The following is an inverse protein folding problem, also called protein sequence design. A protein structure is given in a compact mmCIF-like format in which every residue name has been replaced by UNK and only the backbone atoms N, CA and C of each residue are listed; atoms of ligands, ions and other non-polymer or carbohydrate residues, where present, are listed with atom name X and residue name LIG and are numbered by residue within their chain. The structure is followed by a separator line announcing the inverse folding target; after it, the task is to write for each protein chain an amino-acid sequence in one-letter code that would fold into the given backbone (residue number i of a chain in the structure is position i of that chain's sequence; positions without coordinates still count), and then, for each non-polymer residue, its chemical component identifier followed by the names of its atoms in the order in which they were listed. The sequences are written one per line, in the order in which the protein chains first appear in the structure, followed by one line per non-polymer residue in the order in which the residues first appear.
data_IF_582256237964
#
_entry.id   IF_582256237964
#
_cell.length_a   1.000
_cell.length_b   1.000
_cell.length_c   1.000
_cell.angle_alpha   90.00
_cell.angle_beta   90.00
_cell.angle_gamma   90.00
#
_symmetry.space_group_name_H-M   'P 1'
#
loop_
_entity.id
_entity.type
_entity.pdbx_description
1 polymer ?
#
# COMPACT_ATOMS: atom_id res chain seq x y z
N UNK A 1 -15.82 26.80 -7.89
CA UNK A 1 -16.62 25.99 -7.37
C UNK A 1 -16.46 26.47 -5.89
N UNK A 2 -17.51 26.66 -4.86
CA UNK A 2 -17.83 27.62 -3.73
C UNK A 2 -17.43 26.07 -2.70
N UNK A 3 -16.47 27.07 -1.69
CA UNK A 3 -16.54 26.38 -0.71
C UNK A 3 -17.40 26.29 0.11
N UNK A 4 -17.74 25.44 0.43
CA UNK A 4 -18.46 24.81 1.65
C UNK A 4 -17.69 25.35 3.07
N UNK A 5 -18.40 26.63 3.88
CA UNK A 5 -17.62 26.94 5.29
C UNK A 5 -17.27 25.94 5.91
N UNK A 6 -17.06 24.56 5.92
CA UNK A 6 -16.38 23.67 6.36
C UNK A 6 -15.28 22.86 6.21
N UNK A 7 -14.53 23.36 4.92
CA UNK A 7 -13.52 23.17 4.22
C UNK A 7 -13.24 22.08 3.51
N UNK A 8 -14.61 20.55 3.45
CA UNK A 8 -14.71 19.73 3.06
C UNK A 8 -14.61 19.82 1.77
N UNK A 9 -14.45 19.19 0.93
CA UNK A 9 -14.22 18.66 -0.66
C UNK A 9 -14.75 17.33 -0.44
N UNK A 10 -15.73 16.78 0.69
CA UNK A 10 -16.74 15.51 0.79
C UNK A 10 -17.57 16.02 0.73
N UNK A 11 -17.71 15.45 -1.11
CA UNK A 11 -19.01 15.45 -1.39
C UNK A 11 -18.96 13.28 -1.11
N UNK A 12 -19.56 13.27 0.01
CA UNK A 12 -19.66 11.78 0.78
C UNK A 12 -21.04 11.70 -0.45
N UNK A 13 -20.43 10.50 -1.45
CA UNK A 13 -21.90 10.76 -2.37
C UNK A 13 -22.82 9.54 -1.94
N UNK A 14 -22.58 8.89 -0.96
CA UNK A 14 -23.10 7.89 -0.05
C UNK A 14 -23.88 8.08 0.96
N UNK A 15 -23.45 9.44 1.30
CA UNK A 15 -24.48 9.71 2.81
C UNK A 15 -23.75 8.73 4.28
N UNK A 16 -23.00 8.15 4.15
CA UNK A 16 -22.49 7.49 5.23
C UNK A 16 -21.61 7.67 5.62
N UNK A 17 -21.09 8.96 6.31
CA UNK A 17 -20.17 9.52 6.90
C UNK A 17 -21.12 10.15 7.68
N UNK A 18 -21.54 9.77 8.94
CA UNK A 18 -22.42 10.67 10.13
C UNK A 18 -21.42 10.97 11.22
N UNK A 19 -20.26 10.77 11.40
CA UNK A 19 -19.45 11.60 12.11
C UNK A 19 -18.62 12.81 12.09
N UNK A 20 -18.38 13.58 12.48
CA UNK A 20 -17.33 14.50 12.44
C UNK A 20 -15.98 14.30 11.83
N UNK A 21 -15.46 15.10 10.79
CA UNK A 21 -14.30 14.13 9.83
C UNK A 21 -13.15 14.54 10.37
N UNK A 22 -13.16 15.86 11.45
CA UNK A 22 -11.93 15.50 12.19
C UNK A 22 -11.55 14.82 13.19
N UNK A 23 -12.77 13.84 13.85
CA UNK A 23 -12.68 13.08 14.52
C UNK A 23 -12.62 11.79 14.01
N UNK A 24 -12.80 11.17 12.72
CA UNK A 24 -12.74 10.62 11.51
C UNK A 24 -11.23 10.08 11.50
N UNK A 25 -10.34 11.48 11.64
CA UNK A 25 -9.42 11.48 10.85
C UNK A 25 -8.24 11.22 12.14
N UNK A 26 -8.49 11.71 13.08
CA UNK A 26 -7.93 10.95 14.77
C UNK A 26 -7.94 9.79 14.71
N UNK A 27 -9.32 9.47 14.71
CA UNK A 27 -9.65 7.85 14.77
C UNK A 27 -8.58 6.53 14.29
N UNK A 28 -8.48 7.08 12.65
CA UNK A 28 -7.78 6.32 11.86
C UNK A 28 -6.41 6.62 11.97
N UNK A 29 -6.19 7.55 12.19
CA UNK A 29 -4.79 7.51 12.51
C UNK A 29 -4.36 6.73 14.07
N UNK A 30 -4.89 7.08 14.56
CA UNK A 30 -4.74 5.94 15.98
C UNK A 30 -4.61 4.37 15.83
N UNK A 31 -6.08 4.39 14.85
CA UNK A 31 -6.11 3.16 14.64
C UNK A 31 -5.18 2.09 13.96
N UNK A 32 -4.68 2.70 12.80
CA UNK A 32 -3.60 2.39 11.82
C UNK A 32 -2.06 2.34 12.64
N UNK A 33 -2.00 3.28 14.21
CA UNK A 33 -0.64 3.78 14.81
C UNK A 33 -1.13 1.93 15.57
N UNK A 34 -1.98 1.46 16.37
CA UNK A 34 -2.73 0.45 16.53
C UNK A 34 -2.27 -0.68 16.36
N UNK A 35 -2.56 -0.62 14.91
CA UNK A 35 -2.10 -2.27 13.71
C UNK A 35 -0.89 -2.42 13.87
N UNK A 36 -0.17 -1.37 14.00
CA UNK A 36 1.31 -1.06 13.80
C UNK A 36 2.04 -1.59 15.21
N UNK A 37 1.51 -1.62 16.28
CA UNK A 37 1.93 -1.57 17.52
C UNK A 37 2.33 -0.08 18.06
N UNK A 38 2.11 0.52 17.38
CA UNK A 38 2.46 2.29 17.84
C UNK A 38 1.84 2.60 18.77
N UNK A 39 2.39 3.24 20.23
CA UNK A 39 1.73 4.14 21.28
C UNK A 39 1.76 5.27 20.93
N UNK A 40 0.57 6.15 20.58
CA UNK A 40 0.33 7.34 20.37
C UNK A 40 -0.77 7.84 21.28
N UNK A 41 -0.83 8.97 21.34
CA UNK A 41 -2.30 9.64 21.80
C UNK A 41 -3.27 9.51 21.29
N UNK A 42 -3.16 9.40 19.88
CA UNK A 42 -4.02 9.04 18.49
C UNK A 42 -5.05 7.20 19.00
N UNK A 43 -3.71 6.65 19.17
CA UNK A 43 -3.98 5.16 19.34
C UNK A 43 -4.81 5.06 20.65
N UNK A 44 -4.10 6.00 22.01
CA UNK A 44 -5.21 5.61 23.41
C UNK A 44 -6.87 6.50 23.23
N UNK A 45 -6.78 7.41 22.11
CA UNK A 45 -8.05 7.85 22.03
C UNK A 45 -9.00 7.09 20.99
N UNK A 46 -8.57 5.84 20.54
CA UNK A 46 -9.33 5.04 19.81
C UNK A 46 -9.33 3.78 20.84
N UNK A 47 -8.32 3.60 21.68
CA UNK A 47 -8.60 2.81 23.12
C UNK A 47 -10.30 3.14 23.88
N UNK A 48 -10.10 4.11 24.27
CA UNK A 48 -10.86 5.17 25.11
C UNK A 48 -12.57 4.82 23.83
N UNK A 49 -12.54 5.91 22.91
CA UNK A 49 -14.02 5.24 22.21
C UNK A 49 -14.32 4.34 21.85
N UNK A 50 -13.63 3.39 21.68
CA UNK A 50 -13.87 1.73 21.81
C UNK A 50 -14.57 0.99 22.91
N UNK A 51 -13.90 1.59 24.23
CA UNK A 51 -13.84 1.23 25.86
C UNK A 51 -15.78 2.07 26.06
N UNK A 52 -16.12 2.87 25.40
CA UNK A 52 -17.22 3.49 25.55
C UNK A 52 -18.41 3.08 24.87
N UNK A 53 -17.58 2.04 24.13
CA UNK A 53 -19.15 1.95 22.74
C UNK A 53 -20.25 0.99 23.15
N UNK A 54 -21.52 1.45 23.11
CA UNK A 54 -22.84 0.57 23.61
C UNK A 54 -22.14 -0.62 22.36
N UNK A 55 -22.74 -2.03 22.55
CA UNK A 55 -22.79 -2.91 21.96
C UNK A 55 -23.50 -2.61 20.42
N UNK A 56 -24.49 -2.11 20.14
CA UNK A 56 -25.13 -1.21 19.29
C UNK A 56 -24.93 -0.48 18.42
N UNK A 57 -23.35 -0.26 18.54
CA UNK A 57 -22.85 0.97 18.18
C UNK A 57 -21.66 0.29 17.25
N UNK A 58 -21.04 -0.28 18.10
CA UNK A 58 -19.52 -1.52 17.45
C UNK A 58 -19.39 -1.35 15.81
N UNK A 59 -20.73 -1.93 15.10
CA UNK A 59 -20.75 -2.28 13.72
C UNK A 59 -20.40 -1.13 12.97
N UNK A 60 -21.45 0.32 13.52
CA UNK A 60 -21.45 1.38 12.72
C UNK A 60 -20.03 1.91 13.05
N UNK A 61 -19.99 1.88 14.26
CA UNK A 61 -18.06 2.84 14.00
C UNK A 61 -17.03 2.29 13.58
N UNK A 62 -17.04 0.61 13.23
CA UNK A 62 -15.83 -0.17 12.61
C UNK A 62 -16.27 0.22 11.21
N UNK A 63 -17.30 -0.16 10.88
CA UNK A 63 -17.86 0.89 9.48
C UNK A 63 -17.03 1.61 8.88
N UNK A 64 -17.71 2.59 10.11
CA UNK A 64 -16.91 4.27 9.31
C UNK A 64 -15.72 4.15 9.51
N UNK A 65 -15.15 3.53 10.26
CA UNK A 65 -13.81 3.85 10.52
C UNK A 65 -13.02 3.32 8.99
N UNK A 66 -13.12 2.15 8.89
CA UNK A 66 -13.29 1.42 7.74
C UNK A 66 -12.99 1.96 6.62
N UNK A 67 -14.28 2.53 6.60
CA UNK A 67 -14.42 3.35 5.21
C UNK A 67 -13.75 4.66 4.81
N UNK A 68 -13.65 5.10 6.37
CA UNK A 68 -12.86 6.61 6.11
C UNK A 68 -11.39 6.13 5.78
N UNK A 69 -10.78 4.98 6.30
CA UNK A 69 -9.19 4.43 6.25
C UNK A 69 -9.14 4.88 4.65
N UNK A 70 -10.02 3.57 4.00
CA UNK A 70 -10.04 3.25 2.84
C UNK A 70 -10.30 4.08 1.51
N UNK A 71 -11.09 5.50 2.34
CA UNK A 71 -11.11 6.71 1.20
C UNK A 71 -10.23 7.60 1.52
N UNK A 72 -9.25 7.24 3.09
CA UNK A 72 -8.23 8.31 2.57
C UNK A 72 -6.46 7.64 2.56
N UNK A 73 -6.46 6.80 2.56
CA UNK A 73 -5.34 5.98 2.49
C UNK A 73 -4.72 5.92 0.67
N UNK A 74 -5.54 5.91 0.05
CA UNK A 74 -4.89 6.30 -1.49
C UNK A 74 -4.61 7.59 -1.62
N UNK A 75 -5.20 8.31 -1.22
CA UNK A 75 -4.78 10.19 -0.92
C UNK A 75 -3.47 10.49 -0.46
N UNK A 76 -3.57 9.97 0.85
CA UNK A 76 -2.41 9.92 1.24
C UNK A 76 -1.04 9.41 0.82
N UNK A 77 -1.13 8.23 0.38
CA UNK A 77 0.27 7.76 -0.91
C UNK A 77 -0.16 8.34 -2.10
N UNK A 78 -0.62 9.23 -2.63
CA UNK A 78 -0.48 9.59 -3.48
C UNK A 78 0.07 11.34 -3.63
N UNK A 79 -0.10 11.83 -2.31
CA UNK A 79 0.44 13.00 -1.62
C UNK A 79 1.94 12.55 -1.54
N UNK A 80 2.44 11.70 -1.03
CA UNK A 80 3.79 10.97 -0.86
C UNK A 80 4.50 10.78 -2.67
N UNK A 81 3.60 10.11 -3.27
CA UNK A 81 4.65 10.17 -4.72
C UNK A 81 4.37 11.54 -5.41
N UNK A 82 3.47 12.70 -4.92
CA UNK A 82 4.17 13.74 -5.90
C UNK A 82 4.80 14.31 -4.89
N UNK A 83 5.39 14.53 -3.31
CA UNK A 83 5.91 14.83 -2.81
C UNK A 83 7.32 15.96 -3.61
N UNK A 84 7.29 17.33 -4.01
CA UNK A 84 8.22 18.23 -4.21
C UNK A 84 8.38 17.67 -6.03
N UNK A 85 7.35 17.42 -6.85
CA UNK A 85 7.82 16.73 -8.28
C UNK A 85 6.29 17.76 -8.48
N UNK A 86 6.11 19.09 -8.83
CA UNK A 86 4.95 20.07 -9.56
C UNK A 86 4.86 19.33 -10.75
N UNK A 87 5.45 18.62 -11.83
CA UNK A 87 5.48 18.31 -13.05
C UNK A 87 4.59 16.81 -13.06
N UNK A 88 4.74 16.05 -11.85
CA UNK A 88 3.89 14.65 -12.19
C UNK A 88 2.28 14.65 -12.61
N UNK A 89 2.25 13.21 -13.15
CA UNK A 89 1.20 13.35 -14.08
C UNK A 89 0.63 11.68 -12.90
N UNK A 90 -0.50 12.18 -11.96
CA UNK A 90 -0.99 11.18 -11.22
C UNK A 90 -2.33 10.51 -11.97
N UNK A 91 -2.11 9.14 -12.17
CA UNK A 91 -3.29 8.34 -12.43
C UNK A 91 -3.75 7.19 -11.20
N UNK A 92 -4.96 7.43 -10.85
CA UNK A 92 -5.68 6.67 -9.66
C UNK A 92 -6.36 4.88 -10.65
N UNK A 93 -5.74 4.02 -10.03
CA UNK A 93 -6.39 2.94 -10.33
C UNK A 93 -7.12 2.47 -8.83
N UNK A 94 -8.20 2.25 -8.77
CA UNK A 94 -8.96 2.17 -7.63
C UNK A 94 -9.45 0.71 -7.24
N UNK A 95 -8.05 0.21 -6.28
CA UNK A 95 -8.84 -1.40 -6.01
C UNK A 95 -9.77 -1.11 -5.14
N UNK A 96 -11.28 -1.71 -4.98
CA UNK A 96 -12.12 -1.63 -3.94
C UNK A 96 -11.53 -2.63 -2.71
N UNK A 97 -11.46 -1.98 -1.45
CA UNK A 97 -11.74 -3.04 -0.15
C UNK A 97 -12.75 -2.93 0.34
N UNK A 98 -13.02 -3.77 0.49
CA UNK A 98 -14.83 -4.07 1.20
C UNK A 98 -14.38 -3.25 2.92
N UNK A 99 -15.52 -2.36 3.16
CA UNK A 99 -15.72 -1.93 4.55
C UNK A 99 -16.63 -2.37 5.65
N UNK A 100 -17.66 -3.08 5.17
CA UNK A 100 -17.98 -3.91 5.86
C UNK A 100 -17.75 -5.02 6.27
N UNK A 101 -18.34 -5.24 7.36
CA UNK A 101 -17.67 -6.05 8.50
C UNK A 101 -17.80 -7.62 8.27
N UNK A 102 -18.93 -8.06 7.49
CA UNK A 102 -18.97 -9.34 6.25
C UNK A 102 -19.13 -9.00 4.94
N UNK A 103 -17.92 -9.20 4.79
CA UNK A 103 -17.80 -9.25 3.14
C UNK A 103 -18.16 -10.61 2.62
N UNK A 104 -19.39 -10.33 1.26
CA UNK A 104 -19.87 -11.63 0.77
C UNK A 104 -18.21 -12.59 0.39
N UNK A 105 -18.43 -14.20 0.76
CA UNK A 105 -17.52 -14.95 0.41
C UNK A 105 -17.05 -14.73 -1.06
N UNK A 106 -15.27 -15.43 -0.99
CA UNK A 106 -14.68 -15.01 -2.27
C UNK A 106 -15.13 -16.24 -3.17
N UNK A 107 -15.57 -15.92 -4.24
CA UNK A 107 -16.06 -16.91 -5.25
C UNK A 107 -14.99 -17.72 -6.40
N UNK A 108 -14.84 -18.45 -6.92
CA UNK A 108 -14.25 -19.07 -8.33
C UNK A 108 -14.14 -17.83 -9.40
N UNK A 109 -15.47 -17.49 -9.75
CA UNK A 109 -16.28 -16.39 -10.55
C UNK A 109 -15.72 -14.61 -10.05
N UNK A 110 -15.45 -14.40 -8.47
CA UNK A 110 -14.88 -13.73 -8.41
C UNK A 110 -13.44 -13.47 -8.70
N UNK A 111 -12.84 -14.37 -8.08
CA UNK A 111 -11.67 -14.67 -8.36
C UNK A 111 -11.15 -14.80 -10.16
N UNK A 112 -11.60 -15.32 -10.73
CA UNK A 112 -11.52 -15.18 -12.30
C UNK A 112 -11.72 -13.52 -13.05
N UNK A 113 -13.11 -12.83 -12.21
CA UNK A 113 -12.79 -11.67 -12.44
C UNK A 113 -11.34 -10.64 -12.27
N UNK A 114 -10.82 -10.81 -11.22
CA UNK A 114 -9.97 -10.08 -9.92
C UNK A 114 -8.90 -10.59 -11.07
N UNK A 115 -8.62 -11.55 -11.59
CA UNK A 115 -7.47 -12.06 -12.39
C UNK A 115 -7.52 -11.31 -14.15
N UNK A 116 -8.78 -11.54 -14.53
CA UNK A 116 -9.03 -10.85 -15.72
C UNK A 116 -8.57 -8.78 -15.38
N UNK A 117 -9.10 -8.25 -14.36
CA UNK A 117 -9.11 -7.22 -14.24
C UNK A 117 -7.50 -7.13 -14.59
N UNK A 118 -7.09 -7.67 -13.53
CA UNK A 118 -5.66 -7.32 -13.44
C UNK A 118 -4.85 -7.30 -15.02
N UNK A 119 -5.20 -8.34 -15.87
CA UNK A 119 -4.72 -7.81 -17.27
C UNK A 119 -5.36 -6.96 -17.85
N UNK A 120 -6.49 -6.50 -17.99
CA UNK A 120 -7.26 -4.92 -18.04
C UNK A 120 -6.53 -3.55 -17.87
N UNK A 121 -6.01 -3.88 -16.20
CA UNK A 121 -5.49 -2.72 -15.60
C UNK A 121 -4.01 -2.39 -16.24
N UNK A 122 -3.61 -3.69 -16.26
CA UNK A 122 -1.86 -3.53 -17.21
C UNK A 122 -1.66 -3.49 -18.38
N UNK A 123 -2.68 -3.67 -19.12
CA UNK A 123 -3.07 -3.10 -20.93
C UNK A 123 -3.19 -1.70 -20.62
N UNK A 124 -4.26 -1.21 -20.05
CA UNK A 124 -4.47 0.34 -19.55
C UNK A 124 -3.27 1.17 -19.69
N UNK A 125 -2.49 0.56 -18.57
CA UNK A 125 -1.59 1.19 -17.82
C UNK A 125 -0.73 1.44 -19.18
N UNK A 126 -0.06 0.28 -20.08
CA UNK A 126 0.76 0.35 -21.13
C UNK A 126 -0.03 1.03 -22.63
N UNK A 127 -0.74 1.53 -22.58
CA UNK A 127 -1.50 1.99 -23.85
C UNK A 127 -1.55 3.56 -23.01
N UNK A 128 -1.69 3.65 -21.87
CA UNK A 128 -1.45 5.13 -21.20
C UNK A 128 -0.13 5.59 -21.01
N UNK A 129 0.71 4.25 -21.57
CA UNK A 129 2.15 5.05 -21.76
C UNK A 129 2.76 5.12 -19.97
N UNK A 130 2.02 4.52 -18.65
CA UNK A 130 2.53 4.65 -17.44
C UNK A 130 3.66 4.24 -17.27
N UNK A 131 4.72 4.97 -16.52
CA UNK A 131 6.40 4.28 -16.50
C UNK A 131 6.36 3.95 -15.13
N UNK A 132 5.47 4.37 -14.07
CA UNK A 132 5.86 3.67 -12.71
C UNK A 132 4.90 3.85 -11.97
N UNK A 133 4.26 2.37 -11.41
CA UNK A 133 3.24 2.02 -10.50
C UNK A 133 3.24 2.08 -9.04
N UNK A 134 3.03 2.56 -8.38
CA UNK A 134 2.70 2.19 -6.83
C UNK A 134 1.34 1.16 -6.30
N UNK A 135 1.89 0.61 -5.30
CA UNK A 135 1.02 -0.42 -4.24
C UNK A 135 0.61 -0.63 -3.46
N UNK A 136 0.44 0.12 -2.63
CA UNK A 136 0.52 0.13 -1.19
C UNK A 136 0.15 -0.84 -0.67
N UNK A 137 -0.13 -2.11 -0.95
CA UNK A 137 -1.60 -3.19 -0.69
C UNK A 137 -0.84 -4.76 -0.93
N UNK A 138 -1.54 -5.64 -0.25
CA UNK A 138 -0.40 -6.55 -0.15
C UNK A 138 -1.93 -7.70 0.34
N UNK A 139 -2.02 -8.84 -0.10
CA UNK A 139 -2.71 -10.28 0.31
C UNK A 139 -1.94 -11.47 -0.23
N UNK A 140 -2.80 -12.53 0.87
CA UNK A 140 -2.04 -14.09 0.99
C UNK A 140 -3.18 -15.05 0.86
N UNK A 141 -2.98 -15.90 0.78
CA UNK A 141 -3.79 -17.30 0.70
C UNK A 141 -5.05 -17.35 1.92
N UNK A 142 -4.04 -16.84 3.30
CA UNK A 142 -4.78 -16.76 4.34
C UNK A 142 -6.17 -15.62 4.49
N UNK A 143 -5.77 -14.90 3.74
CA UNK A 143 -6.71 -13.72 3.53
C UNK A 143 -8.35 -14.76 2.85
N UNK A 144 -8.18 -15.12 1.93
CA UNK A 144 -9.22 -16.17 1.47
C UNK A 144 -9.63 -16.82 2.67
N UNK A 145 -8.97 -17.69 3.18
CA UNK A 145 -9.42 -19.00 4.13
C UNK A 145 -9.94 -17.86 5.37
N UNK A 146 -9.38 -16.88 6.18
CA UNK A 146 -10.25 -16.38 7.04
C UNK A 146 -11.83 -15.65 6.37
N UNK A 147 -11.78 -15.13 5.42
CA UNK A 147 -13.20 -14.96 4.47
C UNK A 147 -13.97 -16.25 4.13
N UNK A 148 -13.70 -17.66 4.10
CA UNK A 148 -14.44 -18.59 3.77
C UNK A 148 -14.85 -18.85 5.37
N UNK A 149 -13.56 -19.17 6.09
CA UNK A 149 -14.15 -19.24 7.65
C UNK A 149 -15.08 -18.62 8.30
N UNK A 150 -15.40 -16.80 7.89
CA UNK A 150 -16.46 -15.82 8.62
C UNK A 150 -17.71 -16.72 7.85
N UNK A 151 -17.92 -17.35 6.44
CA UNK A 151 -18.68 -17.89 6.22
C UNK A 151 -19.30 -19.49 6.47
N UNK A 152 -18.68 -20.00 7.28
CA UNK A 152 -18.68 -21.25 7.28
C UNK A 152 -18.37 -22.43 6.19
N UNK A 153 -18.07 -21.59 5.48
CA UNK A 153 -18.05 -22.78 4.06
C UNK A 153 -16.57 -23.34 3.83
N UNK A 154 -16.93 -24.49 3.73
CA UNK A 154 -15.51 -25.94 3.61
C UNK A 154 -15.84 -26.68 4.58
N UNK A 155 -15.92 -27.78 4.83
CA UNK A 155 -16.65 -28.85 5.87
C UNK A 155 -15.45 -29.27 6.83
N UNK A 156 -14.30 -28.80 6.74
CA UNK A 156 -13.52 -28.64 7.80
C UNK A 156 -11.75 -27.82 7.15
N UNK A 157 -11.42 -27.96 8.05
CA UNK A 157 -9.90 -26.71 8.09
C UNK A 157 -9.09 -26.97 6.85
N UNK A 158 -9.04 -28.21 6.69
CA UNK A 158 -8.24 -28.52 5.19
C UNK A 158 -9.27 -27.86 4.00
N UNK A 159 -10.06 -28.55 3.93
CA UNK A 159 -10.74 -28.01 2.43
C UNK A 159 -10.71 -26.46 2.71
N UNK A 160 -11.16 -25.74 3.82
CA UNK A 160 -10.65 -23.97 3.39
C UNK A 160 -9.84 -24.03 2.81
N UNK A 161 -8.48 -24.69 3.38
CA UNK A 161 -6.84 -24.20 3.12
C UNK A 161 -7.35 -24.30 1.19
N UNK A 162 -7.58 -25.76 1.11
CA UNK A 162 -7.58 -25.89 -0.15
C UNK A 162 -8.09 -24.93 -0.83
N UNK A 163 -9.63 -24.75 -1.23
CA UNK A 163 -10.35 -23.79 -1.22
C UNK A 163 -9.68 -22.37 -1.65
N UNK A 164 -9.27 -21.72 -0.41
CA UNK A 164 -8.69 -20.40 -0.08
C UNK A 164 -7.48 -20.65 -1.08
N UNK A 165 -6.63 -21.72 -1.09
CA UNK A 165 -5.36 -21.52 -2.11
C UNK A 165 -5.50 -21.70 -3.48
N UNK A 166 -6.52 -22.53 -4.25
CA UNK A 166 -6.83 -22.45 -5.23
C UNK A 166 -7.29 -21.00 -6.05
N UNK A 167 -8.44 -20.12 -5.03
CA UNK A 167 -9.34 -19.09 -4.97
C UNK A 167 -8.01 -18.24 -5.52
N UNK A 168 -6.38 -18.29 -4.73
CA UNK A 168 -5.39 -17.07 -4.26
C UNK A 168 -4.60 -17.12 -5.70
N UNK A 169 -4.47 -18.62 -6.22
CA UNK A 169 -3.57 -19.43 -7.17
C UNK A 169 -4.07 -18.70 -8.63
N UNK A 170 -5.09 -18.66 -8.83
CA UNK A 170 -6.01 -17.95 -9.51
C UNK A 170 -5.68 -16.21 -10.39
N UNK A 171 -5.20 -15.73 -8.91
CA UNK A 171 -4.94 -14.33 -8.68
C UNK A 171 -3.75 -14.14 -9.11
N UNK A 172 -2.54 -14.86 -8.06
CA UNK A 172 -1.46 -14.80 -8.24
C UNK A 172 -0.97 -15.14 -9.40
N UNK A 173 -1.47 -15.92 -10.00
CA UNK A 173 -0.77 -16.68 -11.51
C UNK A 173 -1.47 -14.92 -12.89
N UNK A 174 -2.74 -14.53 -12.25
CA UNK A 174 -2.87 -13.47 -13.66
C UNK A 174 -2.28 -12.14 -13.06
N UNK A 175 -2.22 -11.69 -11.76
CA UNK A 175 -1.22 -10.54 -11.24
C UNK A 175 0.43 -10.87 -11.73
N UNK A 176 1.02 -12.20 -11.65
CA UNK A 176 2.52 -12.21 -12.07
C UNK A 176 2.37 -11.86 -13.36
N UNK A 177 1.49 -12.78 -14.50
CA UNK A 177 1.64 -12.86 -15.84
C UNK A 177 1.53 -11.13 -16.55
N UNK A 178 0.41 -10.86 -15.89
CA UNK A 178 0.03 -8.89 -16.03
C UNK A 178 1.54 -8.12 -16.05
N UNK A 179 2.01 -8.19 -14.67
CA UNK A 179 3.24 -7.62 -14.69
C UNK A 179 4.28 -8.19 -15.53
N UNK A 180 4.38 -9.38 -15.53
CA UNK A 180 5.77 -9.89 -16.74
C UNK A 180 5.52 -9.18 -18.08
N UNK A 181 3.91 -9.04 -18.50
CA UNK A 181 3.89 -8.61 -19.99
C UNK A 181 4.13 -7.36 -20.11
N UNK A 182 4.61 -6.59 -18.75
CA UNK A 182 4.97 -4.88 -18.86
C UNK A 182 6.31 -4.52 -18.62
N UNK A 183 7.57 -5.06 -19.14
CA UNK A 183 8.85 -4.85 -18.91
C UNK A 183 9.53 -3.38 -18.80
N UNK A 184 8.24 -2.47 -19.41
CA UNK A 184 8.66 -1.12 -19.51
C UNK A 184 7.96 -0.39 -18.62
N UNK A 185 7.69 -0.93 -17.60
CA UNK A 185 6.81 -0.50 -16.61
C UNK A 185 7.77 -0.93 -15.30
N UNK A 186 7.76 0.06 -14.23
CA UNK A 186 8.26 -0.12 -13.07
C UNK A 186 7.25 -0.21 -11.99
N UNK A 187 7.24 -1.88 -11.45
CA UNK A 187 6.26 -1.69 -10.46
C UNK A 187 6.45 -1.58 -8.78
N UNK A 188 6.56 -0.88 -7.70
CA UNK A 188 6.38 -0.68 -6.46
C UNK A 188 5.63 -0.80 -5.84
N UNK A 189 5.73 -1.58 -4.71
CA UNK A 189 4.89 -2.26 -3.65
C UNK A 189 5.63 -2.16 -2.46
N UNK A 190 4.62 -2.43 -1.56
CA UNK A 190 4.91 -2.26 0.45
C UNK A 190 5.41 -3.46 0.57
N UNK A 191 6.14 -3.80 1.65
CA UNK A 191 6.18 -5.66 2.06
C UNK A 191 5.13 -5.81 3.01
N UNK A 192 4.67 -4.95 3.75
CA UNK A 192 3.62 -5.64 5.15
C UNK A 192 4.12 -4.77 5.68
N UNK A 193 2.73 -4.96 7.18
CA UNK A 193 2.71 -4.08 8.20
C UNK A 193 2.68 -5.61 9.29
N UNK A 194 3.24 -6.79 9.21
CA UNK A 194 2.92 -7.66 10.09
C UNK A 194 3.73 -8.35 10.66
N UNK A 195 4.99 -7.70 10.73
CA UNK A 195 6.29 -7.80 11.44
C UNK A 195 6.41 -9.39 11.37
N UNK A 196 6.36 -9.76 9.60
CA UNK A 196 6.62 -11.23 9.61
C UNK A 196 7.67 -11.10 8.50
N UNK A 197 7.71 -12.55 7.65
CA UNK A 197 8.25 -12.58 6.75
C UNK A 197 7.15 -12.67 5.47
N UNK A 198 7.32 -12.03 3.98
CA UNK A 198 6.56 -11.65 3.13
C UNK A 198 7.04 -13.08 2.28
N UNK A 199 7.63 -13.67 2.58
CA UNK A 199 8.13 -15.20 1.61
C UNK A 199 7.52 -16.35 2.20
N UNK A 200 7.80 -16.40 3.38
CA UNK A 200 7.07 -16.96 4.02
C UNK A 200 5.48 -17.21 4.37
N UNK A 201 4.63 -15.77 4.08
CA UNK A 201 3.53 -15.63 3.96
C UNK A 201 2.95 -15.44 2.90
N UNK A 202 3.95 -16.11 1.69
CA UNK A 202 3.51 -15.61 0.54
C UNK A 202 2.77 -14.11 -0.48
N UNK A 203 2.88 -13.73 0.36
CA UNK A 203 2.08 -12.04 -0.42
C UNK A 203 2.79 -11.55 -1.26
N UNK A 204 1.35 -11.12 -2.29
CA UNK A 204 1.43 -10.54 -3.44
C UNK A 204 1.14 -8.93 -3.37
N UNK A 205 1.71 -8.22 -4.38
CA UNK A 205 2.81 -8.67 -5.47
C UNK A 205 4.08 -8.78 -4.67
N UNK A 206 4.36 -8.33 -3.12
CA UNK A 206 5.71 -8.48 -2.58
C UNK A 206 6.48 -9.28 -3.03
N UNK A 207 6.37 -10.70 -3.14
CA UNK A 207 7.18 -12.11 -3.16
C UNK A 207 7.40 -12.22 -4.93
N UNK A 208 7.02 -11.23 -5.91
CA UNK A 208 7.16 -11.65 -7.39
C UNK A 208 8.91 -11.47 -7.46
N UNK A 209 9.38 -11.37 -6.74
CA UNK A 209 11.09 -10.74 -6.37
C UNK A 209 11.82 -11.11 -7.61
N UNK A 210 11.37 -12.30 -8.96
CA UNK A 210 12.12 -12.73 -9.82
C UNK A 210 11.66 -11.62 -10.65
N UNK A 211 10.50 -10.68 -10.23
CA UNK A 211 10.43 -9.79 -11.96
C UNK A 211 11.49 -9.01 -12.26
N UNK A 212 12.11 -8.59 -12.78
CA UNK A 212 13.00 -7.49 -13.01
C UNK A 212 12.66 -6.14 -13.19
N UNK A 213 11.47 -6.27 -12.84
CA UNK A 213 10.50 -4.78 -13.01
C UNK A 213 9.34 -4.28 -11.80
N UNK A 214 9.77 -5.41 -10.49
CA UNK A 214 8.96 -5.17 -9.55
C UNK A 214 10.19 -4.75 -7.97
N UNK A 215 9.83 -3.57 -7.80
CA UNK A 215 10.43 -3.35 -6.43
C UNK A 215 9.73 -3.43 -5.14
N UNK A 216 10.24 -3.63 -3.73
CA UNK A 216 9.56 -4.84 -2.83
C UNK A 216 9.95 -3.96 -1.97
N UNK A 217 9.46 -2.64 -0.70
CA UNK A 217 9.74 -1.59 -0.03
C UNK A 217 9.20 -2.08 1.24
N UNK A 218 10.54 -2.58 2.18
CA UNK A 218 10.23 -2.55 3.41
C UNK A 218 10.16 -1.09 4.53
N UNK A 219 9.69 -0.63 5.64
CA UNK A 219 9.90 0.67 6.52
C UNK A 219 10.74 0.97 7.31
N UNK A 220 11.70 1.70 7.40
CA UNK A 220 12.67 2.22 8.70
C UNK A 220 11.56 3.79 9.13
N UNK A 221 12.47 3.96 9.85
CA UNK A 221 12.39 5.54 10.67
C UNK A 221 12.83 6.94 10.00
N UNK A 222 12.89 7.81 10.64
CA UNK A 222 13.49 8.79 10.17
C UNK A 222 14.83 8.72 10.43
N UNK A 223 15.58 7.84 11.40
CA UNK A 223 17.03 7.64 11.54
C UNK A 223 17.60 6.36 11.07
N UNK A 224 16.56 5.54 10.23
CA UNK A 224 16.89 4.61 9.16
C UNK A 224 16.78 3.18 9.95
N UNK A 225 16.32 3.26 11.20
CA UNK A 225 16.23 2.00 11.73
C UNK A 225 14.67 1.50 11.36
N UNK A 226 14.90 -0.16 11.66
CA UNK A 226 13.61 -0.74 10.89
C UNK A 226 12.61 -0.36 12.17
N UNK A 227 11.75 -0.21 11.25
CA UNK A 227 10.10 -0.29 12.55
C UNK A 227 9.58 -1.75 12.37
N UNK A 228 9.19 -1.75 14.01
CA UNK A 228 8.58 -3.40 14.76
C UNK A 228 7.43 -3.86 13.76
N UNK A 229 7.07 -2.89 12.53
CA UNK A 229 5.52 -3.22 11.96
C UNK A 229 6.11 -3.82 10.48
N UNK A 230 7.43 -3.39 10.24
CA UNK A 230 7.33 -4.06 8.81
C UNK A 230 7.81 -5.42 8.41
N UNK A 231 7.11 -6.13 7.27
CA UNK A 231 7.22 -7.37 7.17
C UNK A 231 8.95 -7.34 6.38
N UNK A 232 9.50 -8.42 6.58
CA UNK A 232 11.05 -8.94 5.98
C UNK A 232 10.73 -9.33 4.89
N UNK A 233 11.80 -10.52 4.47
CA UNK A 233 12.50 -11.31 3.50
C UNK A 233 13.49 -11.41 2.55
N UNK A 234 13.26 -12.15 1.89
CA UNK A 234 14.44 -11.56 0.54
C UNK A 234 14.01 -11.13 -0.85
N UNK A 235 12.62 -10.99 -0.55
CA UNK A 235 11.87 -10.64 -1.72
C UNK A 235 12.30 -8.54 -1.54
N UNK A 236 12.29 -8.48 -0.04
CA UNK A 236 12.46 -7.08 0.32
C UNK A 236 13.85 -6.63 -0.02
N UNK A 237 13.62 -5.76 -0.99
CA UNK A 237 15.23 -5.16 -1.74
C UNK A 237 15.56 -3.82 -0.91
N UNK A 238 14.59 -2.85 -0.18
CA UNK A 238 14.99 -1.41 -0.33
C UNK A 238 14.30 -0.99 0.80
N UNK A 239 14.69 0.02 1.31
CA UNK A 239 13.73 0.21 2.50
C UNK A 239 13.57 1.74 2.46
N UNK A 240 12.80 2.55 2.96
CA UNK A 240 12.32 3.96 3.34
C UNK A 240 11.56 4.39 4.42
N UNK A 241 11.61 5.63 4.58
CA UNK A 241 10.89 6.04 5.89
C UNK A 241 9.29 5.77 5.80
N UNK A 242 9.41 4.35 6.65
CA UNK A 242 7.38 4.38 6.74
C UNK A 242 6.74 4.62 7.91
N UNK A 243 7.41 5.37 8.82
CA UNK A 243 6.85 6.14 10.45
C UNK A 243 6.72 7.77 10.36
N UNK A 244 5.53 7.80 10.98
CA UNK A 244 5.20 9.26 11.07
C UNK A 244 4.93 10.11 9.94
N UNK A 245 4.89 9.42 8.63
CA UNK A 245 4.48 10.19 6.99
C UNK A 245 3.66 10.76 6.62
N UNK A 246 3.97 12.27 7.23
CA UNK A 246 2.63 13.44 6.62
C UNK A 246 2.53 13.61 5.35
N UNK A 247 1.30 13.04 5.03
CA UNK A 247 1.09 13.59 3.81
C UNK A 247 -0.82 14.02 3.73
N UNK A 248 -1.29 14.18 2.47
CA UNK A 248 -2.85 14.59 2.49
C UNK A 248 -3.68 13.81 2.43
N UNK A 249 -4.66 13.85 3.35
CA UNK A 249 -6.00 13.30 3.31
C UNK A 249 -7.18 13.96 2.56
N UNK A 250 -8.02 13.24 1.95
CA UNK A 250 -9.08 13.85 1.17
C UNK A 250 -9.71 15.81 1.91
N UNK A 251 -9.62 16.22 1.18
CA UNK A 251 -10.17 17.61 1.63
C UNK A 251 -9.24 18.50 1.97
N UNK A 252 -7.75 18.17 1.78
CA UNK A 252 -6.60 18.79 2.06
C UNK A 252 -6.17 18.85 3.52
N UNK A 253 -6.53 18.42 4.42
CA UNK A 253 -5.76 18.10 5.70
C UNK A 253 -4.28 17.17 5.43
N UNK A 254 -3.69 17.22 6.09
CA UNK A 254 -2.18 17.05 6.43
C UNK A 254 -2.58 15.47 7.73
N UNK A 255 -2.09 14.41 7.53
CA UNK A 255 -2.11 13.41 8.55
C UNK A 255 -0.52 12.73 8.82
N UNK A 256 0.06 12.17 9.65
CA UNK A 256 1.02 11.17 9.89
C UNK A 256 0.78 10.26 9.81
N UNK A 257 0.77 8.92 9.12
CA UNK A 257 0.44 7.45 8.71
C UNK A 257 1.79 6.72 8.89
N UNK A 258 1.43 5.52 9.39
CA UNK A 258 3.51 4.47 9.60
C UNK A 258 2.54 3.74 8.58
N UNK A 259 3.40 2.75 8.29
CA UNK A 259 3.67 1.83 7.24
C UNK A 259 4.09 1.11 5.86
N UNK A 260 4.59 0.19 5.63
CA UNK A 260 5.48 0.28 4.50
C UNK A 260 4.33 0.81 3.18
N UNK A 261 2.74 1.19 3.26
CA UNK A 261 2.22 1.87 2.17
C UNK A 261 2.65 3.26 2.14
N UNK A 262 3.57 3.45 3.10
CA UNK A 262 4.04 4.98 3.02
C UNK A 262 5.72 5.45 2.50
N UNK A 263 6.16 4.13 3.29
CA UNK A 263 7.44 4.22 2.82
C UNK A 263 7.89 3.39 1.06
N UNK A 264 6.84 2.64 0.43
CA UNK A 264 6.89 2.53 -1.11
C UNK A 264 6.58 3.54 -1.94
N UNK A 265 5.73 4.41 -1.75
CA UNK A 265 5.57 5.87 -2.70
C UNK A 265 6.71 6.48 -2.98
N UNK A 266 6.87 6.58 -1.42
CA UNK A 266 8.87 7.52 -1.86
C UNK A 266 9.76 6.60 -2.66
N UNK A 267 10.16 5.96 -3.16
CA UNK A 267 10.38 4.98 -4.24
C UNK A 267 9.88 5.08 -5.16
N UNK A 268 8.37 5.48 -5.37
CA UNK A 268 7.68 5.74 -6.49
C UNK A 268 8.60 7.29 -7.01
N UNK A 269 8.05 8.07 -5.92
CA UNK A 269 8.33 9.52 -5.79
C UNK A 269 9.99 9.89 -6.72
N UNK A 270 10.98 8.82 -5.85
CA UNK A 270 12.36 8.83 -6.70
C UNK A 270 12.60 8.26 -8.44
N UNK A 271 11.87 7.50 -8.64
CA UNK A 271 11.62 6.77 -9.91
C UNK A 271 11.16 7.86 -10.75
N UNK A 272 9.97 8.53 -10.61
CA UNK A 272 9.43 9.15 -11.21
C UNK A 272 10.44 10.98 -11.48
N UNK A 273 10.97 11.35 -10.38
CA UNK A 273 12.14 11.96 -10.89
C UNK A 273 13.13 11.89 -11.73
N UNK A 274 13.65 11.15 -10.98
CA UNK A 274 14.66 9.93 -12.14
C UNK A 274 14.49 10.19 -13.76
N UNK A 275 13.04 9.43 -13.83
CA UNK A 275 12.48 9.44 -15.19
C UNK A 275 11.96 11.11 -15.59
N UNK A 276 11.97 11.75 -15.19
CA UNK A 276 12.23 13.00 -15.74
C UNK A 276 12.79 14.11 -15.42
N UNK A 277 14.46 13.58 -15.37
CA UNK A 277 15.19 13.76 -15.81
C UNK A 277 16.02 12.75 -17.19
N UNK A 278 15.76 11.63 -16.87
CA UNK A 278 16.29 10.77 -18.23
C UNK A 278 15.33 9.20 -18.59
N UNK A 279 14.35 10.09 -19.40
CA UNK A 279 13.02 9.29 -19.88
C UNK A 279 13.41 8.18 -20.55
N UNK A 280 14.39 8.21 -20.94
CA UNK A 280 14.80 6.98 -21.71
C UNK A 280 15.32 5.69 -20.72
N UNK A 281 15.32 5.90 -19.30
CA UNK A 281 15.63 5.00 -18.71
C UNK A 281 14.69 3.52 -18.39
N UNK A 282 15.25 2.02 -18.82
CA UNK A 282 14.30 1.25 -18.20
C UNK A 282 14.30 1.28 -16.86
N UNK A 283 12.95 0.21 -17.13
CA UNK A 283 12.80 -0.47 -15.16
C UNK A 283 14.16 -0.48 -14.63
N UNK A 284 14.92 -1.79 -15.27
CA UNK A 284 16.27 -2.57 -15.20
C UNK A 284 17.25 -1.35 -14.77
N UNK A 285 17.25 0.05 -15.20
CA UNK A 285 18.37 1.00 -14.95
C UNK A 285 17.94 1.60 -14.00
N UNK A 286 16.66 2.26 -13.69
CA UNK A 286 16.13 3.05 -12.82
C UNK A 286 16.58 1.95 -11.40
N UNK A 287 16.18 0.76 -11.29
CA UNK A 287 17.12 -0.19 -10.27
C UNK A 287 17.94 -0.33 -9.92
N UNK A 288 18.98 -0.17 -10.79
CA UNK A 288 20.21 -0.16 -10.77
C UNK A 288 21.04 1.06 -10.35
N UNK A 289 20.37 2.23 -10.60
CA UNK A 289 20.39 3.57 -10.36
C UNK A 289 20.18 3.55 -8.73
N UNK A 290 19.31 3.24 -8.10
CA UNK A 290 18.53 3.06 -6.89
C UNK A 290 19.44 2.27 -5.77
N UNK A 291 19.59 1.11 -6.46
CA UNK A 291 20.51 -0.15 -6.20
C UNK A 291 22.47 0.77 -5.41
N UNK A 292 22.71 1.71 -6.91
CA UNK A 292 23.91 1.92 -6.54
C UNK A 292 23.57 3.37 -5.49
N UNK A 293 22.82 3.83 -5.48
CA UNK A 293 23.02 5.34 -4.79
C UNK A 293 22.06 4.68 -2.66
N UNK A 294 21.83 3.56 -3.31
CA UNK A 294 21.18 3.25 -1.44
C UNK A 294 22.51 3.28 -0.94
N UNK A 295 21.86 3.43 0.51
CA UNK A 295 22.72 3.40 1.68
C UNK A 295 22.71 2.00 1.93
N UNK A 296 24.01 1.85 2.79
CA UNK A 296 24.49 0.15 3.55
C UNK A 296 24.68 0.37 4.71
N UNK A 297 23.79 0.08 5.69
CA UNK A 297 23.73 0.44 7.27
C UNK A 297 25.01 -0.50 7.47
N UNK A 298 26.18 0.05 8.23
CA UNK A 298 27.73 -1.40 8.34
C UNK A 298 26.79 -2.09 9.60
N UNK A 299 25.74 -1.51 10.34
CA UNK A 299 25.40 -2.46 11.69
C UNK A 299 24.29 -3.71 10.81
N UNK A 300 23.48 -3.02 10.01
CA UNK A 300 22.51 -4.27 9.29
C UNK A 300 22.74 -3.90 7.79
N UNK A 301 23.55 -4.74 7.13
CA UNK A 301 23.85 -4.90 5.63
C UNK A 301 22.63 -5.49 4.51
N UNK A 302 21.65 -5.96 5.49
CA UNK A 302 20.39 -6.08 4.84
C UNK A 302 19.25 -5.32 4.44
N UNK A 303 19.80 -4.07 5.45
CA UNK A 303 19.25 -3.02 5.42
C UNK A 303 19.85 -2.14 4.19
N UNK A 304 18.96 -2.12 2.83
CA UNK A 304 19.71 -1.00 1.93
C UNK A 304 17.96 0.16 1.64
N UNK A 305 19.20 1.44 3.00
CA UNK A 305 17.83 2.73 2.45
C UNK A 305 18.19 3.39 1.35
N UNK A 306 17.12 4.08 0.45
CA UNK A 306 17.18 4.68 -0.45
C UNK A 306 17.56 6.09 -0.28
N UNK A 307 18.31 6.67 -0.79
CA UNK A 307 19.76 7.72 -0.93
C UNK A 307 18.91 8.33 -2.29
N UNK A 308 17.71 9.40 -1.76
CA UNK A 308 17.60 10.01 -3.35
C UNK A 308 18.43 11.15 -3.91
N UNK A 309 19.21 11.62 -2.90
CA UNK A 309 20.45 12.97 -3.29
C UNK A 309 21.66 11.91 -3.73
N UNK A 310 22.12 10.94 -3.19
CA UNK A 310 23.18 10.01 -3.89
C UNK A 310 22.73 9.40 -5.16
N UNK A 311 21.33 9.08 -5.16
CA UNK A 311 20.80 8.22 -6.58
C UNK A 311 20.99 9.74 -8.10
N UNK A 312 20.38 10.75 -7.49
CA UNK A 312 20.56 11.89 -8.36
C UNK A 312 22.00 12.22 -8.86
N UNK A 313 22.95 12.30 -7.70
CA UNK A 313 24.21 12.76 -8.13
C UNK A 313 25.04 11.35 -9.32
N UNK A 314 24.36 10.25 -9.29
CA UNK A 314 24.68 9.29 -10.17
C UNK A 314 24.23 9.71 -11.36
N UNK A 315 22.79 10.06 -11.57
CA UNK A 315 22.46 10.71 -12.78
C UNK A 315 23.10 11.72 -13.40
N UNK A 316 23.24 12.66 -12.67
CA UNK A 316 24.57 13.93 -13.35
C UNK A 316 25.83 13.29 -13.68
N UNK A 317 26.51 12.37 -13.28
CA UNK A 317 27.47 11.87 -13.59
C UNK A 317 27.75 11.05 -14.74
N UNK A 318 26.63 10.71 -15.41
CA UNK A 318 26.17 9.65 -16.86
C UNK A 318 26.08 10.49 -18.03
N UNK A 319 26.36 11.63 -18.01
CA UNK A 319 26.26 12.68 -18.87
C UNK A 319 27.47 13.14 -19.67
#
# INVERSE_FOLDING_TARGET
METKKDGLLLEDPSGKIKSDVSRLQLLTKGFMDLQAAIESPEAQEVRRAISTLKKEEVEAFNEELSFYGNYAHGTHVAGIVAAGNPFIRLGAIRMFFEYRPLPPPHTREKATFVAQMYREIVQYLKVNQVRVVNMSWRYNAAAYEGLLALHGIGKDEQERKEMARELFDIEKKALYEAFKSAPEILFICGAGNENNNADFSEYIPATFSDLPNLLTIGAVDSEGKKTDFTTEGKSVRFYANGYEIESFVPGGAKIKFSGTSMASPQVTNLAAKMLALRPELSPAQLIQYIEKGADTLPEDPTLRLINPQATHQLLKKSK
#
